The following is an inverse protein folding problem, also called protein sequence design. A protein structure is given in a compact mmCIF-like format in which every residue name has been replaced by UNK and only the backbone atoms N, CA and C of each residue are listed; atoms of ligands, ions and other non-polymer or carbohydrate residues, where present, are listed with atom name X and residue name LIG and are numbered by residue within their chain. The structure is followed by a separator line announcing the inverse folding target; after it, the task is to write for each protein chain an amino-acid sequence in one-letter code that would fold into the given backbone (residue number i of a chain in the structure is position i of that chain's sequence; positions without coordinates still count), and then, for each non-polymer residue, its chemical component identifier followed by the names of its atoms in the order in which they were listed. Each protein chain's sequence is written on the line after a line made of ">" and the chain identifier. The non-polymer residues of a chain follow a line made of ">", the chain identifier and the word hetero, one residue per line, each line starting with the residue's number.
data_IF_472878742430
#
_entry.id   IF_472878742430
#
_cell.length_a   1.000
_cell.length_b   1.000
_cell.length_c   1.000
_cell.angle_alpha   90.00
_cell.angle_beta   90.00
_cell.angle_gamma   90.00
#
_symmetry.space_group_name_H-M   'P 1'
#
loop_
_entity.id
_entity.type
_entity.pdbx_description
1 polymer ?
#
# COMPACT_ATOMS: atom_id res chain seq x y z
N UNK A 1 -14.30 0.64 12.54
CA UNK A 1 -13.38 1.37 12.12
C UNK A 1 -13.27 2.43 11.02
N UNK A 2 -12.88 2.85 10.90
CA UNK A 2 -12.45 3.75 9.11
C UNK A 2 -11.21 2.77 8.40
N UNK A 3 -11.70 2.22 7.15
CA UNK A 3 -10.68 1.96 6.52
C UNK A 3 -9.16 2.39 6.91
N UNK A 4 -7.85 1.82 7.02
CA UNK A 4 -6.84 1.50 7.21
C UNK A 4 -6.19 2.01 5.95
N UNK A 5 -5.58 2.98 5.67
CA UNK A 5 -4.76 4.05 4.77
C UNK A 5 -3.78 3.41 4.76
N UNK A 6 -2.61 3.35 3.47
CA UNK A 6 -1.11 3.51 3.05
C UNK A 6 -1.04 4.52 2.26
N UNK A 7 0.07 5.27 3.12
CA UNK A 7 0.59 6.15 3.25
C UNK A 7 2.07 6.52 2.58
N UNK A 8 1.95 6.37 1.17
CA UNK A 8 3.75 6.48 0.93
C UNK A 8 4.57 7.87 1.06
N UNK A 9 5.65 7.52 1.92
CA UNK A 9 6.68 8.84 2.42
C UNK A 9 7.98 9.13 1.54
N UNK A 10 7.92 10.49 1.12
CA UNK A 10 8.48 11.32 0.56
C UNK A 10 9.68 12.00 1.41
N UNK A 11 10.86 11.27 1.85
CA UNK A 11 11.78 11.93 2.79
C UNK A 11 12.30 12.88 1.68
N UNK A 12 12.44 13.99 1.84
CA UNK A 12 13.37 15.41 0.43
C UNK A 12 14.65 16.34 1.35
N UNK A 13 15.41 16.55 0.80
CA UNK A 13 16.28 17.22 0.90
C UNK A 13 16.68 17.77 -0.01
N UNK A 14 16.95 19.02 -0.09
CA UNK A 14 17.39 20.43 -0.74
C UNK A 14 17.05 20.31 -1.87
N UNK A 15 15.11 19.73 -2.21
CA UNK A 15 14.48 19.18 -3.03
C UNK A 15 13.88 18.67 -3.94
N UNK A 16 14.79 17.65 -3.24
CA UNK A 16 15.28 16.17 -3.85
C UNK A 16 14.62 14.94 -2.71
N UNK A 17 13.70 13.90 -3.47
CA UNK A 17 13.68 13.05 -3.19
C UNK A 17 15.31 11.99 -2.33
N UNK A 18 15.29 11.94 -1.46
CA UNK A 18 16.46 11.08 -0.94
C UNK A 18 16.11 9.87 0.10
N UNK A 19 17.00 8.79 -0.10
CA UNK A 19 16.79 7.56 0.21
C UNK A 19 18.24 7.68 1.04
N UNK A 20 18.03 6.71 2.14
CA UNK A 20 19.16 6.30 2.71
C UNK A 20 18.63 5.03 3.94
N UNK A 21 19.64 4.44 5.19
CA UNK A 21 19.36 3.95 5.93
C UNK A 21 19.71 4.81 7.69
N UNK A 22 18.70 5.29 8.33
CA UNK A 22 18.94 5.69 9.70
C UNK A 22 19.13 7.20 8.89
N UNK A 23 19.18 7.90 8.02
CA UNK A 23 19.42 8.73 7.53
C UNK A 23 21.08 9.09 6.97
N UNK A 24 21.97 7.81 7.30
CA UNK A 24 22.79 7.88 6.68
C UNK A 24 23.15 7.61 5.28
N UNK A 25 24.08 8.03 4.04
CA UNK A 25 24.31 7.22 3.06
C UNK A 25 23.34 8.02 1.77
N UNK A 26 22.53 8.89 1.74
CA UNK A 26 21.65 9.32 1.21
C UNK A 26 21.97 9.40 -0.29
N UNK A 27 20.94 9.07 -0.95
CA UNK A 27 20.95 8.86 -2.60
C UNK A 27 19.86 9.86 -2.91
N UNK A 28 20.01 10.59 -4.11
CA UNK A 28 18.94 10.76 -5.17
C UNK A 28 17.57 9.94 -5.72
N UNK A 29 16.93 9.99 -5.16
CA UNK A 29 15.53 9.12 -5.32
C UNK A 29 14.30 9.92 -6.48
N UNK A 30 14.80 10.76 -6.61
CA UNK A 30 13.80 11.71 -7.84
C UNK A 30 13.34 13.06 -7.57
N UNK A 31 12.49 13.29 -8.49
CA UNK A 31 11.73 14.65 -8.29
C UNK A 31 10.54 14.20 -7.58
N UNK A 32 10.23 14.82 -6.52
CA UNK A 32 9.54 14.93 -5.25
C UNK A 32 7.79 14.79 -6.18
N UNK A 33 7.32 15.96 -7.54
CA UNK A 33 6.17 16.02 -7.79
C UNK A 33 6.03 14.96 -8.74
N UNK A 34 6.93 14.48 -9.75
CA UNK A 34 6.32 13.61 -9.91
C UNK A 34 6.45 12.05 -9.63
N UNK A 35 7.10 11.94 -8.39
CA UNK A 35 6.80 10.73 -7.40
C UNK A 35 5.31 11.02 -6.84
N UNK A 36 5.28 11.99 -6.03
CA UNK A 36 3.88 12.39 -5.72
C UNK A 36 2.68 11.70 -6.27
N UNK A 37 2.73 12.31 -8.11
CA UNK A 37 1.75 11.97 -8.91
C UNK A 37 1.69 10.46 -9.33
N UNK A 38 3.24 9.73 -9.31
CA UNK A 38 2.63 8.30 -9.20
C UNK A 38 2.11 7.64 -8.38
N UNK A 39 2.37 7.97 -7.08
CA UNK A 39 1.70 7.57 -6.02
C UNK A 39 0.04 7.62 -5.81
N UNK A 40 -0.22 9.09 -6.59
CA UNK A 40 -1.58 9.09 -6.84
C UNK A 40 -2.27 8.36 -7.36
N UNK A 41 -1.49 8.36 -8.67
CA UNK A 41 -1.95 7.01 -10.18
C UNK A 41 -2.53 6.02 -9.38
N UNK A 42 -1.23 5.40 -8.57
CA UNK A 42 -1.25 4.14 -8.22
C UNK A 42 -2.47 4.13 -6.79
N UNK A 43 -2.92 4.79 -6.29
CA UNK A 43 -4.16 5.08 -5.53
C UNK A 43 -3.94 5.14 -4.25
N UNK A 44 -2.74 5.62 -3.68
CA UNK A 44 -2.03 6.53 -2.49
C UNK A 44 -3.17 6.89 -1.73
N UNK A 45 -3.78 6.42 -0.41
CA UNK A 45 -4.58 7.18 0.19
C UNK A 45 -4.37 8.81 0.87
N UNK A 46 -2.79 8.82 0.83
CA UNK A 46 -2.44 10.23 1.64
C UNK A 46 -0.97 10.32 0.99
N UNK A 47 -0.20 11.39 1.18
CA UNK A 47 0.90 11.13 1.03
C UNK A 47 1.79 12.05 1.93
N UNK A 48 2.52 11.74 2.54
CA UNK A 48 3.63 12.40 3.33
C UNK A 48 5.13 12.95 2.81
N UNK A 49 5.25 14.37 2.70
CA UNK A 49 6.56 15.08 2.50
C UNK A 49 7.01 15.68 4.04
N UNK A 50 8.45 14.36 4.06
CA UNK A 50 9.18 15.13 5.45
C UNK A 50 10.32 15.46 4.48
N UNK A 51 10.55 16.84 5.10
CA UNK A 51 11.98 17.53 4.47
C UNK A 51 12.76 17.31 5.55
N UNK A 52 14.09 16.82 5.18
CA UNK A 52 15.09 16.87 6.65
C UNK A 52 16.20 17.95 6.25
N UNK A 53 15.91 18.73 5.44
CA UNK A 53 17.30 19.49 5.47
C UNK A 53 17.23 20.53 6.51
N UNK A 54 18.57 20.50 7.21
CA UNK A 54 18.86 21.14 8.27
C UNK A 54 19.19 22.86 8.24
N UNK A 55 19.10 23.35 7.26
CA UNK A 55 19.27 24.79 6.98
C UNK A 55 17.93 25.75 7.61
N UNK A 56 18.11 26.73 8.00
CA UNK A 56 17.12 28.22 7.85
C UNK A 56 16.85 28.35 6.51
N UNK A 57 17.79 28.18 5.04
CA UNK A 57 17.30 28.43 4.35
C UNK A 57 16.31 27.61 3.62
N UNK A 58 16.05 26.65 4.24
CA UNK A 58 15.18 25.04 3.57
C UNK A 58 14.05 25.89 3.80
N UNK A 59 13.22 26.96 4.41
CA UNK A 59 11.61 26.88 4.92
C UNK A 59 11.32 27.46 3.26
N UNK A 60 11.81 28.13 2.83
CA UNK A 60 11.35 28.76 1.56
C UNK A 60 11.22 27.92 0.52
N UNK A 61 12.13 27.07 0.63
CA UNK A 61 12.32 25.97 -0.84
C UNK A 61 11.17 25.02 -0.49
N UNK A 62 10.98 24.71 1.09
CA UNK A 62 9.55 23.74 1.38
C UNK A 62 8.08 24.37 0.98
N UNK A 63 8.20 25.20 1.41
CA UNK A 63 7.03 26.22 1.04
C UNK A 63 6.39 26.10 -0.26
N UNK A 64 7.37 26.16 -1.67
CA UNK A 64 7.43 26.02 -2.57
C UNK A 64 7.19 24.92 -3.06
N UNK A 65 8.18 23.69 -2.95
CA UNK A 65 8.17 22.46 -3.21
C UNK A 65 6.02 22.28 -2.67
N UNK A 66 5.68 22.09 -1.39
CA UNK A 66 4.44 22.53 -0.72
C UNK A 66 3.04 22.16 -2.24
N UNK A 67 3.77 23.86 -2.89
CA UNK A 67 2.65 24.11 -3.48
C UNK A 67 2.71 23.51 -4.82
N UNK A 68 4.22 23.51 -5.58
CA UNK A 68 3.94 22.53 -6.82
C UNK A 68 3.46 20.79 -6.84
N UNK A 69 3.71 20.21 -5.37
CA UNK A 69 2.71 19.05 -4.79
C UNK A 69 1.54 19.10 -4.93
N UNK A 70 1.04 20.13 -4.45
CA UNK A 70 -0.57 20.42 -4.15
C UNK A 70 -1.15 20.53 -5.30
N UNK A 71 -0.59 21.28 -6.14
CA UNK A 71 -0.88 22.03 -7.75
C UNK A 71 -1.68 20.46 -8.78
N UNK A 72 -0.44 18.97 -7.97
CA UNK A 72 -0.23 18.04 -8.64
C UNK A 72 -1.63 16.69 -8.72
N UNK A 73 -1.44 17.18 -7.17
CA UNK A 73 -2.50 15.80 -6.20
C UNK A 73 -3.33 16.32 -5.72
N UNK A 74 -4.34 15.13 -5.31
CA UNK A 74 -5.43 15.73 -5.22
C UNK A 74 -5.47 14.75 -3.55
N UNK A 75 -5.19 13.94 -3.67
CA UNK A 75 -5.26 13.26 -1.89
C UNK A 75 -4.52 14.06 -1.23
N UNK A 76 -4.58 13.87 0.45
CA UNK A 76 -4.09 14.71 1.08
C UNK A 76 -2.90 14.82 1.55
N UNK A 77 -2.05 15.37 1.83
CA UNK A 77 -0.58 15.86 2.02
C UNK A 77 -0.50 16.53 3.35
N UNK A 78 0.15 15.48 3.64
CA UNK A 78 1.15 15.46 5.14
C UNK A 78 2.24 15.88 5.00
N UNK A 79 3.12 17.24 5.42
CA UNK A 79 4.01 17.95 5.49
C UNK A 79 4.77 17.93 6.62
N UNK A 80 5.97 17.76 6.64
CA UNK A 80 6.45 18.09 7.90
C UNK A 80 7.93 18.81 7.49
N UNK A 81 8.81 19.24 8.60
CA UNK A 81 9.94 19.87 8.43
C UNK A 81 10.56 20.45 8.96
N UNK A 82 11.31 20.60 10.01
CA UNK A 82 11.28 22.45 10.50
C UNK A 82 10.37 23.44 11.18
N UNK A 83 9.05 23.00 11.41
CA UNK A 83 8.03 23.58 11.95
C UNK A 83 8.22 23.92 13.73
N UNK A 84 8.20 25.15 13.83
CA UNK A 84 8.41 25.86 15.32
C UNK A 84 7.70 26.33 15.71
N UNK A 85 6.36 26.54 15.21
CA UNK A 85 5.76 28.05 15.59
C UNK A 85 3.80 27.69 14.71
N UNK A 86 3.34 27.83 15.55
CA UNK A 86 1.72 28.27 15.01
C UNK A 86 1.86 29.10 13.30
N UNK A 87 2.69 30.12 13.10
CA UNK A 87 2.90 30.26 11.90
C UNK A 87 3.50 29.67 10.81
N UNK A 88 4.26 28.95 11.07
CA UNK A 88 5.00 27.78 10.65
C UNK A 88 4.09 27.06 10.16
N UNK A 89 3.39 26.37 10.66
CA UNK A 89 2.36 25.44 10.57
C UNK A 89 1.13 25.98 9.53
N UNK A 90 0.52 27.44 9.99
CA UNK A 90 -0.34 28.36 8.69
C UNK A 90 0.56 28.23 7.69
N UNK A 91 1.53 28.69 7.74
CA UNK A 91 1.89 28.64 6.26
C UNK A 91 2.29 27.56 5.09
N UNK A 92 2.49 26.44 5.84
CA UNK A 92 2.44 25.02 5.66
C UNK A 92 0.52 24.80 4.82
N UNK A 93 -0.39 25.29 5.53
CA UNK A 93 -1.77 24.65 5.06
C UNK A 93 -1.80 25.73 3.82
N UNK A 94 -1.37 27.13 4.23
CA UNK A 94 -1.55 27.63 3.05
C UNK A 94 -0.66 27.45 1.64
N UNK A 95 0.26 26.61 2.00
CA UNK A 95 0.98 26.09 0.52
C UNK A 95 0.51 24.94 0.09
N UNK A 96 -0.37 24.17 0.93
CA UNK A 96 -1.61 23.85 0.11
C UNK A 96 -1.35 21.81 1.04
N UNK A 97 -0.55 22.14 2.02
CA UNK A 97 -0.91 20.92 2.88
C UNK A 97 -2.14 20.89 3.89
N UNK A 98 -2.95 19.87 3.64
CA UNK A 98 -3.81 18.95 4.51
C UNK A 98 -3.97 19.24 5.98
N UNK A 99 -2.52 18.70 6.40
CA UNK A 99 -1.79 18.27 7.67
C UNK A 99 -0.50 19.08 7.79
N UNK A 100 -0.13 19.22 9.17
CA UNK A 100 1.51 18.95 9.62
C UNK A 100 2.16 18.58 10.73
N UNK A 101 3.03 17.99 10.14
CA UNK A 101 3.74 17.11 11.24
C UNK A 101 5.30 17.70 11.92
N UNK A 102 4.47 17.78 13.31
CA UNK A 102 5.26 18.72 14.25
C UNK A 102 6.44 17.35 15.36
N UNK A 103 7.64 17.52 15.86
CA UNK A 103 8.59 16.34 16.73
C UNK A 103 8.93 17.66 17.32
N UNK A 104 10.15 17.92 17.09
CA UNK A 104 10.61 18.36 18.23
C UNK A 104 10.22 18.99 19.09
N UNK A 105 9.62 20.07 18.27
CA UNK A 105 8.70 22.07 19.05
C UNK A 105 7.81 20.98 19.89
N UNK A 106 7.05 20.32 19.62
CA UNK A 106 6.31 19.69 20.59
C UNK A 106 6.69 19.23 22.21
N UNK A 107 8.31 18.76 21.71
CA UNK A 107 9.47 18.74 22.75
C UNK A 107 9.68 19.72 23.31
N UNK A 108 9.97 20.48 22.99
CA UNK A 108 10.73 21.73 23.93
C UNK A 108 8.93 22.46 23.94
N UNK A 109 8.21 22.66 23.44
CA UNK A 109 7.15 23.48 24.25
C UNK A 109 5.58 22.74 23.59
N UNK A 110 5.13 21.83 24.83
CA UNK A 110 4.39 20.90 24.23
C UNK A 110 2.47 21.66 24.32
N UNK A 111 2.49 22.78 25.04
CA UNK A 111 1.59 23.70 24.87
C UNK A 111 1.44 24.70 23.33
N UNK A 112 2.28 24.45 22.67
CA UNK A 112 2.57 24.84 21.05
C UNK A 112 1.47 23.84 20.36
N UNK A 113 1.01 22.17 20.67
CA UNK A 113 0.10 21.56 20.34
C UNK A 113 -1.58 21.60 20.21
N UNK A 114 -2.15 22.60 21.73
CA UNK A 114 -2.83 23.20 21.80
C UNK A 114 -3.48 24.40 21.56
N UNK A 115 -1.98 25.15 21.17
CA UNK A 115 -2.44 26.92 20.33
C UNK A 115 -2.37 26.02 18.86
N UNK A 116 -1.55 25.32 18.73
CA UNK A 116 -1.80 24.96 16.85
C UNK A 116 -3.50 24.05 16.16
N UNK A 117 -3.61 23.50 17.11
CA UNK A 117 -5.10 22.29 17.11
C UNK A 117 -6.19 23.61 17.58
N UNK A 118 -5.92 24.53 17.92
CA UNK A 118 -6.97 25.29 18.57
C UNK A 118 -7.56 26.58 17.37
N UNK A 119 -5.83 26.59 16.62
CA UNK A 119 -6.16 27.36 15.71
C UNK A 119 -6.18 27.10 14.24
N UNK A 120 -6.14 25.69 13.86
CA UNK A 120 -5.84 25.15 12.50
C UNK A 120 -6.93 24.21 12.75
N UNK A 121 -7.61 23.33 14.09
CA UNK A 121 -8.37 22.10 14.16
C UNK A 121 -7.30 21.39 14.51
N UNK A 122 -8.17 20.31 15.14
CA UNK A 122 -6.82 18.60 15.52
C UNK A 122 -6.35 18.42 14.35
N UNK A 123 -7.51 17.91 13.39
CA UNK A 123 -7.52 17.37 12.18
C UNK A 123 -6.03 17.33 11.03
N UNK A 124 -5.37 18.99 11.06
CA UNK A 124 -4.66 19.37 10.60
C UNK A 124 -3.14 19.21 11.42
N UNK A 125 -3.49 18.93 12.93
CA UNK A 125 -1.92 18.40 13.90
C UNK A 125 -1.50 17.38 13.82
N UNK A 126 -0.44 16.44 13.07
CA UNK A 126 0.24 15.63 13.37
C UNK A 126 1.63 15.60 14.54
N UNK A 127 1.40 15.04 15.63
CA UNK A 127 2.55 14.75 16.51
C UNK A 127 3.44 13.41 15.58
N UNK A 128 4.57 13.72 15.23
CA UNK A 128 5.34 13.12 15.02
C UNK A 128 6.58 12.84 15.82
N UNK A 129 6.39 11.32 16.10
CA UNK A 129 7.19 10.80 17.68
C UNK A 129 8.15 9.66 16.96
N UNK A 130 9.25 10.10 17.34
CA UNK A 130 10.62 9.27 17.31
C UNK A 130 10.78 8.37 18.31
N UNK A 131 10.42 7.48 18.36
CA UNK A 131 10.72 6.17 19.97
C UNK A 131 11.67 5.07 19.36
N UNK A 132 12.60 4.90 20.64
CA UNK A 132 13.44 3.89 20.60
C UNK A 132 13.28 2.78 21.88
N UNK A 133 13.55 2.16 22.13
CA UNK A 133 13.50 0.63 22.98
C UNK A 133 14.51 1.26 23.88
N UNK A 134 14.12 1.41 25.39
CA UNK A 134 15.67 1.57 26.41
C UNK A 134 15.06 0.52 27.42
N UNK A 135 16.01 -0.24 27.70
CA UNK A 135 15.92 -1.45 28.78
C UNK A 135 17.44 -1.33 29.98
N UNK A 136 17.40 -2.07 30.91
CA UNK A 136 18.21 -1.76 31.89
C UNK A 136 20.01 -1.92 31.28
N UNK A 137 19.56 -3.47 30.10
CA UNK A 137 20.80 -3.84 29.47
C UNK A 137 20.88 -3.07 28.26
N UNK A 138 20.16 -1.92 28.10
CA UNK A 138 20.21 -1.20 26.27
C UNK A 138 20.16 0.41 27.02
N UNK A 139 20.79 1.22 27.72
CA UNK A 139 20.69 2.40 27.67
C UNK A 139 20.57 3.70 26.72
N UNK A 140 20.47 4.81 26.61
CA UNK A 140 20.56 5.79 25.69
C UNK A 140 21.81 5.85 24.91
N UNK A 141 22.12 6.02 23.92
CA UNK A 141 23.62 6.57 23.33
C UNK A 141 24.20 7.77 23.32
N UNK A 142 23.18 8.73 23.94
CA UNK A 142 23.86 9.63 24.50
C UNK A 142 22.73 10.33 25.78
N UNK A 143 23.72 10.82 26.66
CA UNK A 143 22.75 11.90 27.97
C UNK A 143 21.43 12.49 27.77
N UNK A 144 20.45 11.96 28.25
CA UNK A 144 19.27 12.62 28.50
C UNK A 144 19.27 13.51 28.42
N UNK A 145 18.57 14.79 27.01
CA UNK A 145 18.19 16.06 27.29
C UNK A 145 16.87 16.37 27.90
N UNK A 146 16.59 16.35 29.05
CA UNK A 146 15.26 16.81 29.51
C UNK A 146 15.25 17.62 29.49
N UNK A 147 13.88 18.27 28.67
CA UNK A 147 13.47 19.92 28.62
C UNK A 147 12.97 19.93 30.13
N UNK A 148 12.76 21.35 30.36
CA UNK A 148 12.91 21.81 31.96
C UNK A 148 11.45 21.62 32.34
N UNK A 149 10.31 21.69 31.40
CA UNK A 149 9.05 21.60 31.70
C UNK A 149 8.85 20.06 32.35
N UNK A 150 9.63 18.87 32.13
CA UNK A 150 9.08 17.54 32.36
C UNK A 150 9.32 17.63 33.83
N UNK A 151 10.21 18.17 34.32
CA UNK A 151 10.00 18.04 36.21
C UNK A 151 8.89 18.18 36.02
N UNK A 152 8.16 19.31 36.30
CA UNK A 152 6.62 19.50 36.11
C UNK A 152 5.65 18.42 35.86
N UNK A 153 6.26 17.59 35.49
CA UNK A 153 5.10 16.51 35.10
C UNK A 153 6.41 14.84 35.02
N UNK A 154 6.11 14.97 35.66
CA UNK A 154 7.18 13.47 36.09
C UNK A 154 6.50 12.08 36.14
N UNK A 155 4.81 12.16 35.51
CA UNK A 155 4.47 10.87 34.91
C UNK A 155 4.83 11.02 33.45
N UNK A 156 5.16 11.76 33.20
CA UNK A 156 5.94 11.48 31.40
C UNK A 156 7.54 11.40 31.03
N UNK A 157 8.37 11.05 32.46
CA UNK A 157 10.02 10.83 32.55
C UNK A 157 9.56 9.73 32.91
N UNK A 158 10.82 9.13 31.53
CA UNK A 158 10.98 8.06 31.94
C UNK A 158 11.76 7.39 33.50
N UNK A 159 11.95 6.43 34.42
CA UNK A 159 12.63 6.38 35.41
C UNK A 159 14.33 6.40 34.87
N UNK A 160 15.17 6.22 35.80
CA UNK A 160 16.33 6.11 35.51
C UNK A 160 16.78 5.08 34.81
N UNK A 161 17.76 3.95 34.02
CA UNK A 161 18.33 2.90 33.53
C UNK A 161 18.11 2.21 33.98
N UNK A 162 18.44 2.25 35.50
CA UNK A 162 18.83 0.64 36.27
C UNK A 162 17.69 0.90 37.23
N UNK A 163 16.37 1.73 37.05
CA UNK A 163 15.03 1.05 37.43
C UNK A 163 14.02 1.66 36.26
N UNK A 164 14.56 0.98 34.91
CA UNK A 164 13.39 0.52 34.29
C UNK A 164 12.88 -1.22 33.88
N UNK A 165 11.72 -1.02 34.43
CA UNK A 165 11.43 -2.78 34.80
C UNK A 165 10.45 -2.87 33.01
N UNK A 166 10.52 -3.92 32.29
CA UNK A 166 10.34 -4.36 31.42
C UNK A 166 10.60 -3.72 29.75
N UNK A 167 9.93 -3.53 29.08
CA UNK A 167 10.05 -2.93 27.61
C UNK A 167 9.47 -1.57 27.73
N UNK A 168 10.45 -0.39 27.96
CA UNK A 168 10.24 1.25 27.88
C UNK A 168 10.64 1.57 26.60
N UNK A 169 10.41 2.67 25.64
CA UNK A 169 10.32 3.43 24.62
C UNK A 169 10.32 4.83 25.23
N UNK A 170 11.85 5.21 24.82
CA UNK A 170 12.04 7.14 24.65
C UNK A 170 11.78 7.82 23.60
N UNK A 171 11.09 8.99 23.92
CA UNK A 171 11.07 9.92 22.93
C UNK A 171 12.54 10.45 22.72
N UNK A 172 12.97 10.58 21.10
CA UNK A 172 14.08 10.96 20.41
C UNK A 172 13.81 12.47 19.63
N UNK A 173 14.73 13.07 19.82
CA UNK A 173 14.53 14.61 18.77
C UNK A 173 15.28 15.00 17.79
N UNK A 174 15.16 16.07 17.43
CA UNK A 174 16.56 16.34 16.19
C UNK A 174 17.16 15.58 15.15
N UNK A 175 15.91 14.57 14.81
CA UNK A 175 16.52 13.81 13.97
C UNK A 175 16.72 12.52 14.17
N UNK A 176 16.65 11.97 15.51
CA UNK A 176 16.58 10.68 16.28
C UNK A 176 17.92 10.84 17.18
N UNK A 177 18.56 12.18 17.32
CA UNK A 177 20.15 12.19 17.73
C UNK A 177 20.14 12.73 19.20
N UNK A 178 18.86 12.87 19.70
CA UNK A 178 18.82 13.58 21.18
C UNK A 178 17.73 12.73 21.71
N UNK A 179 18.52 11.70 22.85
CA UNK A 179 17.55 11.34 23.93
C UNK A 179 16.66 12.46 24.50
N UNK A 180 15.31 12.28 25.07
CA UNK A 180 14.79 13.58 25.72
C UNK A 180 14.47 13.41 27.21
N UNK A 181 14.44 11.37 27.52
CA UNK A 181 14.08 10.61 28.73
C UNK A 181 12.71 10.59 29.22
N UNK A 182 11.84 11.15 28.09
CA UNK A 182 10.12 11.06 28.12
C UNK A 182 9.80 9.81 27.34
N UNK A 183 9.03 9.02 28.02
CA UNK A 183 8.28 7.70 27.88
C UNK A 183 7.29 8.29 26.67
N UNK A 184 7.56 7.60 25.53
CA UNK A 184 6.88 8.05 24.44
C UNK A 184 5.21 7.59 24.76
N UNK A 185 4.94 6.27 25.09
CA UNK A 185 3.67 6.03 25.23
C UNK A 185 2.82 7.18 26.28
N UNK A 186 3.12 7.48 27.37
CA UNK A 186 2.87 8.76 28.04
C UNK A 186 2.72 10.06 27.29
N UNK A 187 3.77 10.33 26.82
CA UNK A 187 3.94 11.14 25.56
C UNK A 187 2.57 11.46 24.38
N UNK A 188 2.98 10.35 24.11
CA UNK A 188 1.14 10.44 22.56
C UNK A 188 0.14 10.34 23.59
N UNK A 189 -0.04 9.88 24.66
CA UNK A 189 -1.54 9.88 25.22
C UNK A 189 -1.77 11.64 25.58
N UNK A 190 -0.37 11.97 26.42
CA UNK A 190 -0.14 13.95 26.33
C UNK A 190 -0.68 14.08 25.54
N UNK A 191 -0.08 14.12 23.86
CA UNK A 191 -0.36 14.61 23.27
C UNK A 191 -1.57 14.94 22.52
N UNK A 192 -2.32 13.85 22.95
CA UNK A 192 -3.97 13.67 21.95
C UNK A 192 -4.89 14.59 23.37
N UNK A 193 -4.09 14.87 24.53
CA UNK A 193 -4.93 15.29 25.33
C UNK A 193 -5.16 16.69 25.36
N UNK A 194 -3.84 17.03 24.65
CA UNK A 194 -3.40 19.08 24.30
C UNK A 194 -3.98 18.90 22.54
N UNK A 195 -4.17 18.01 21.75
CA UNK A 195 -6.02 18.49 20.99
C UNK A 195 -5.06 17.56 19.77
N UNK A 196 -4.02 17.48 19.46
CA UNK A 196 -3.67 16.79 18.24
C UNK A 196 -4.69 15.90 17.39
N UNK A 197 -4.81 15.36 16.44
CA UNK A 197 -5.60 14.92 15.79
C UNK A 197 -5.06 13.50 15.44
N UNK A 198 -4.00 13.31 15.30
CA UNK A 198 -3.18 12.27 14.58
C UNK A 198 -1.50 11.80 14.83
N UNK A 199 -1.03 10.50 15.53
CA UNK A 199 0.24 10.11 15.86
C UNK A 199 0.90 9.89 14.76
N UNK A 200 1.96 10.62 14.15
CA UNK A 200 2.97 10.03 13.45
C UNK A 200 4.15 8.85 14.22
N UNK A 201 4.08 7.79 14.37
CA UNK A 201 4.56 6.86 15.42
C UNK A 201 6.05 6.21 14.69
N UNK A 202 7.02 6.52 15.14
CA UNK A 202 8.54 6.01 14.07
C UNK A 202 8.78 4.97 15.30
N UNK A 203 9.26 3.60 14.72
CA UNK A 203 10.20 3.06 15.63
C UNK A 203 11.41 3.48 15.06
N UNK A 204 12.51 3.28 15.66
CA UNK A 204 13.78 3.84 15.67
C UNK A 204 14.55 2.62 15.47
N UNK A 205 14.05 1.68 16.65
CA UNK A 205 14.88 0.59 15.92
C UNK A 205 14.35 -0.18 14.71
N UNK A 206 13.41 -0.02 14.33
CA UNK A 206 12.88 -0.86 12.96
C UNK A 206 13.07 0.03 12.12
N UNK A 207 13.44 1.15 11.84
CA UNK A 207 13.55 2.18 10.65
C UNK A 207 14.47 2.17 9.69
N UNK A 208 14.55 1.67 8.76
CA UNK A 208 15.70 1.12 7.82
C UNK A 208 16.04 -0.17 7.77
N UNK A 209 15.62 -1.11 8.88
CA UNK A 209 15.82 -2.10 8.71
C UNK A 209 15.20 -3.31 7.86
N UNK A 210 14.21 -3.01 7.64
CA UNK A 210 13.04 -3.84 6.50
C UNK A 210 12.11 -5.06 7.19
N UNK A 211 12.61 -4.84 8.95
CA UNK A 211 12.03 -6.50 9.58
C UNK A 211 10.99 -6.08 10.15
N UNK A 212 10.10 -5.16 9.50
CA UNK A 212 8.01 -5.27 9.81
C UNK A 212 8.41 -3.74 11.46
N UNK A 213 7.05 -3.38 11.34
CA UNK A 213 6.73 -2.81 12.32
C UNK A 213 7.13 -3.10 13.69
N UNK A 214 7.44 -1.87 14.66
CA UNK A 214 7.63 -2.49 15.93
C UNK A 214 6.17 -2.11 16.57
N UNK A 215 5.58 -3.68 16.67
CA UNK A 215 4.24 -4.23 17.26
C UNK A 215 3.59 -3.97 18.53
N UNK A 216 5.03 -4.03 19.17
CA UNK A 216 4.67 -4.01 20.61
C UNK A 216 4.24 -2.67 20.90
N UNK A 217 5.05 -1.66 20.43
CA UNK A 217 5.40 -0.42 20.20
C UNK A 217 3.83 0.16 19.93
N UNK A 218 3.85 -0.03 18.62
CA UNK A 218 2.19 0.51 18.27
C UNK A 218 1.06 0.11 18.62
N UNK A 219 0.64 -1.15 19.60
CA UNK A 219 0.19 -1.49 19.85
C UNK A 219 -0.60 -0.68 20.88
N UNK A 220 0.53 -0.98 21.80
CA UNK A 220 0.83 0.15 23.35
C UNK A 220 0.41 1.38 23.31
N UNK A 221 0.65 2.19 22.22
CA UNK A 221 0.61 3.67 21.42
C UNK A 221 -1.46 3.56 21.32
N UNK A 222 -1.64 2.59 20.04
CA UNK A 222 -2.81 2.87 19.75
C UNK A 222 -3.94 2.31 20.57
N UNK A 223 -3.42 1.20 21.59
CA UNK A 223 -4.63 1.21 22.69
C UNK A 223 -4.76 2.59 23.62
N UNK A 224 -3.96 3.25 23.93
CA UNK A 224 -3.65 3.91 24.42
C UNK A 224 -3.91 5.47 24.33
N UNK A 225 -4.24 5.59 23.02
CA UNK A 225 -4.70 7.40 22.48
C UNK A 225 -6.12 6.93 21.79
N UNK A 226 -7.34 8.17 21.55
CA UNK A 226 -8.21 7.87 21.24
C UNK A 226 -8.36 8.38 19.71
N UNK A 227 -6.96 8.82 18.88
CA UNK A 227 -6.87 9.24 18.03
C UNK A 227 -6.22 8.38 16.89
N UNK A 228 -5.95 8.51 15.32
CA UNK A 228 -6.06 7.37 14.69
C UNK A 228 -3.87 7.60 14.73
N UNK A 229 -3.45 6.28 15.05
CA UNK A 229 -1.78 6.04 15.06
C UNK A 229 -1.49 5.77 13.50
N UNK A 230 -0.50 6.45 12.81
CA UNK A 230 0.15 6.25 12.10
C UNK A 230 1.55 5.38 11.86
N UNK A 231 1.73 4.14 11.70
CA UNK A 231 2.99 3.65 12.29
C UNK A 231 4.07 3.28 10.79
N UNK A 232 5.11 3.71 11.68
CA UNK A 232 6.31 3.97 10.36
C UNK A 232 7.76 3.37 11.10
N UNK A 233 8.21 2.82 10.38
CA UNK A 233 10.08 2.64 10.55
C UNK A 233 9.60 0.45 10.06
N UNK A 234 10.44 0.52 9.08
CA UNK A 234 10.73 -1.22 9.27
C UNK A 234 9.94 -1.91 8.33
N UNK A 235 9.22 -1.13 7.47
CA UNK A 235 8.46 -1.84 6.11
C UNK A 235 9.33 -2.73 4.87
N UNK A 236 9.36 -3.75 4.77
CA UNK A 236 9.63 -4.96 4.00
C UNK A 236 9.31 -5.40 2.84
N UNK A 237 7.99 -6.17 3.39
CA UNK A 237 7.10 -6.80 2.81
C UNK A 237 5.58 -6.89 2.81
N UNK A 238 5.04 -7.32 2.35
CA UNK A 238 3.30 -6.84 2.11
C UNK A 238 2.83 -7.23 3.59
N UNK A 239 3.52 -8.30 4.17
CA UNK A 239 3.02 -8.80 5.19
C UNK A 239 2.94 -7.76 6.85
N UNK A 240 4.03 -7.08 6.47
CA UNK A 240 4.16 -6.36 7.48
C UNK A 240 3.18 -5.18 7.47
N UNK A 241 2.71 -4.95 6.49
CA UNK A 241 1.12 -4.01 6.26
C UNK A 241 -0.08 -4.17 6.70
N UNK A 242 0.04 -5.89 6.68
CA UNK A 242 -1.11 -6.19 7.30
C UNK A 242 -0.38 -6.76 8.57
N UNK A 243 0.93 -7.29 9.03
CA UNK A 243 0.49 -6.81 10.48
C UNK A 243 0.70 -5.68 11.73
N UNK A 244 1.05 -4.42 10.75
CA UNK A 244 1.12 -3.10 11.65
C UNK A 244 -0.73 -2.69 11.81
N UNK A 245 -1.41 -3.28 10.75
CA UNK A 245 -3.03 -2.90 10.92
C UNK A 245 -3.60 -3.88 12.07
N UNK A 246 -2.76 -4.82 11.80
CA UNK A 246 -4.36 -6.35 12.59
C UNK A 246 -3.01 -6.23 14.01
N UNK A 247 -1.86 -6.51 14.23
CA UNK A 247 -1.34 -6.76 15.46
C UNK A 247 -1.15 -5.48 15.99
N UNK A 248 -0.60 -4.58 15.41
CA UNK A 248 -0.51 -3.05 15.83
C UNK A 248 -1.73 -2.83 15.97
N UNK A 249 -2.49 -2.62 15.58
CA UNK A 249 -4.18 -1.85 15.51
C UNK A 249 -4.16 -0.33 15.07
N UNK A 250 -2.77 -0.21 14.28
CA UNK A 250 -2.42 1.02 12.98
C UNK A 250 -3.64 1.58 12.47
N UNK A 251 -3.98 2.68 12.38
CA UNK A 251 -5.21 3.47 11.33
C UNK A 251 -4.35 3.68 10.44
N UNK A 252 -3.48 3.70 10.16
CA UNK A 252 -2.70 3.50 8.73
C UNK A 252 -1.03 3.32 8.47
N UNK A 253 -0.21 2.99 7.94
CA UNK A 253 0.57 2.32 7.75
C UNK A 253 1.20 3.47 6.31
N UNK A 254 2.76 4.05 6.92
CA UNK A 254 3.49 4.46 6.13
C UNK A 254 4.84 3.44 5.60
N UNK A 255 5.01 3.86 4.63
CA UNK A 255 6.30 3.11 3.99
C UNK A 255 6.89 3.99 2.81
N UNK A 256 8.14 4.24 3.13
CA UNK A 256 8.96 4.34 1.97
C UNK A 256 9.69 3.55 0.83
N UNK A 257 10.36 3.18 1.57
CA UNK A 257 11.53 1.95 0.49
C UNK A 257 10.82 0.90 -0.01
N UNK A 258 9.75 0.15 0.96
CA UNK A 258 8.93 -1.00 0.09
C UNK A 258 8.65 -0.53 -1.43
N UNK A 259 7.97 0.76 -1.62
CA UNK A 259 7.16 1.35 -2.89
C UNK A 259 8.24 1.73 -3.84
N UNK A 260 9.16 2.97 -3.05
CA UNK A 260 10.26 3.81 -4.29
C UNK A 260 11.44 2.50 -4.70
N UNK A 261 11.62 1.46 -4.31
CA UNK A 261 12.35 0.63 -4.84
C UNK A 261 11.72 -0.40 -5.88
N UNK A 262 10.55 -0.22 -6.27
CA UNK A 262 9.64 -0.99 -7.08
C UNK A 262 9.17 -2.72 -6.40
N UNK A 263 9.73 -3.07 -5.73
CA UNK A 263 9.72 -3.98 -5.09
C UNK A 263 7.75 -4.54 -4.95
N UNK A 264 7.52 -3.61 -4.65
CA UNK A 264 5.53 -3.73 -4.58
C UNK A 264 5.22 -2.12 -4.83
N UNK A 265 4.03 -1.83 -6.04
CA UNK A 265 3.52 -1.12 -5.52
C UNK A 265 1.91 -1.07 -5.18
N UNK A 266 1.54 0.21 -4.84
CA UNK A 266 0.38 0.52 -3.86
C UNK A 266 -0.93 -0.61 -4.46
N UNK A 267 -0.78 -0.72 -5.37
CA UNK A 267 -2.16 -1.89 -5.86
C UNK A 267 -2.04 -2.58 -5.79
N UNK A 268 -0.71 -3.59 -5.67
CA UNK A 268 -0.04 -4.72 -5.40
C UNK A 268 -0.61 -4.90 -3.52
N UNK A 269 -0.52 -3.87 -2.91
CA UNK A 269 -0.62 -3.62 -1.32
C UNK A 269 -2.49 -3.61 -0.96
N UNK A 270 -2.80 -2.92 -1.91
CA UNK A 270 -4.26 -3.13 -1.38
C UNK A 270 -5.22 -4.21 -1.68
N UNK A 271 -5.02 -4.78 -2.89
CA UNK A 271 -4.99 -6.26 -3.32
C UNK A 271 -4.83 -7.14 -2.17
N UNK A 272 -3.75 -7.22 -1.89
CA UNK A 272 -3.46 -8.07 -1.04
C UNK A 272 -3.75 -8.06 0.46
N UNK A 273 -3.97 -6.64 1.02
CA UNK A 273 -5.04 -5.96 1.80
C UNK A 273 -6.57 -6.77 2.09
N UNK A 274 -6.74 -6.42 1.04
CA UNK A 274 -8.19 -6.74 0.55
C UNK A 274 -8.55 -8.34 0.33
N UNK A 275 -7.16 -8.89 0.07
CA UNK A 275 -7.67 -10.45 -0.08
C UNK A 275 -7.65 -11.60 1.15
N UNK A 276 -6.77 -10.29 2.24
CA UNK A 276 -6.89 -11.06 3.55
C UNK A 276 -7.73 -10.22 4.44
N UNK A 277 -9.22 -9.62 3.70
CA UNK A 277 -10.23 -9.61 4.16
C UNK A 277 -10.26 -7.72 5.05
N UNK A 278 -8.95 -7.15 4.83
CA UNK A 278 -8.54 -5.83 5.55
C UNK A 278 -9.26 -4.83 4.32
N UNK A 279 -10.58 -3.90 4.59
CA UNK A 279 -11.29 -3.22 3.75
C UNK A 279 -10.19 -1.72 3.73
N UNK A 280 -9.46 -2.01 2.62
CA UNK A 280 -8.95 -0.12 2.26
C UNK A 280 -9.52 0.36 1.53
N UNK A 281 -9.26 0.93 0.62
CA UNK A 281 -9.67 2.06 -0.26
C UNK A 281 -9.01 1.40 -1.66
N UNK A 282 -9.92 0.92 -2.36
CA UNK A 282 -9.32 -0.08 -3.71
C UNK A 282 -8.89 0.46 -4.80
N UNK A 283 -7.45 -0.05 -5.65
CA UNK A 283 -6.82 0.76 -6.08
C UNK A 283 -7.78 1.38 -7.54
N UNK A 284 -9.15 1.00 -7.64
CA UNK A 284 -9.67 1.10 -8.50
C UNK A 284 -11.07 2.02 -8.38
N UNK A 285 -10.93 3.07 -9.32
CA UNK A 285 -11.96 4.01 -8.74
C UNK A 285 -13.60 3.82 -8.77
N UNK A 286 -13.81 3.46 -7.70
CA UNK A 286 -15.62 3.25 -7.66
C UNK A 286 -16.24 3.55 -9.20
N UNK A 287 -16.37 4.50 -9.78
CA UNK A 287 -16.46 5.18 -10.51
C UNK A 287 -16.86 3.94 -11.91
N UNK A 288 -15.71 3.54 -12.34
CA UNK A 288 -15.15 2.58 -13.52
C UNK A 288 -16.05 1.34 -12.50
N UNK A 289 -15.81 0.67 -11.55
CA UNK A 289 -16.19 -0.17 -11.22
C UNK A 289 -18.08 -0.38 -10.98
N UNK A 290 -18.51 0.96 -11.08
CA UNK A 290 -19.94 0.97 -11.40
C UNK A 290 -20.64 1.12 -12.50
N UNK A 291 -20.11 1.49 -13.52
CA UNK A 291 -19.52 1.67 -15.22
C UNK A 291 -19.33 0.33 -15.92
N UNK A 292 -18.79 -0.65 -15.62
CA UNK A 292 -18.47 -1.81 -15.52
C UNK A 292 -19.94 -2.80 -15.31
N UNK A 293 -19.97 -2.81 -14.07
CA UNK A 293 -21.45 -3.19 -13.23
C UNK A 293 -23.05 -2.91 -14.24
N UNK A 294 -22.57 -2.24 -14.55
CA UNK A 294 -23.97 -1.61 -15.73
C UNK A 294 -24.03 -2.09 -16.75
N UNK A 295 -22.64 -2.07 -17.27
CA UNK A 295 -22.99 -2.87 -18.99
C UNK A 295 -22.85 -4.32 -19.27
N UNK A 296 -22.71 -4.89 -17.96
CA UNK A 296 -22.71 -6.59 -17.43
C UNK A 296 -23.90 -6.84 -17.67
N UNK A 297 -24.70 -7.55 -18.36
CA UNK A 297 -26.21 -8.35 -18.26
C UNK A 297 -25.69 -9.84 -17.84
N UNK A 298 -26.67 -9.81 -16.39
CA UNK A 298 -26.34 -10.77 -15.57
C UNK A 298 -27.80 -11.49 -16.56
N UNK A 299 -27.77 -12.99 -15.88
CA UNK A 299 -28.60 -13.70 -16.16
C UNK A 299 -30.13 -13.36 -15.23
N UNK A 300 -31.17 -14.20 -15.05
CA UNK A 300 -32.15 -14.27 -14.65
C UNK A 300 -31.49 -14.35 -13.11
N UNK A 301 -30.72 -15.42 -12.72
CA UNK A 301 -30.10 -16.06 -11.20
C UNK A 301 -29.00 -14.90 -11.04
N UNK A 302 -28.91 -13.79 -11.76
CA UNK A 302 -27.83 -12.65 -11.37
C UNK A 302 -26.64 -12.98 -11.83
N UNK A 303 -26.79 -14.31 -12.86
CA UNK A 303 -25.33 -14.61 -13.15
C UNK A 303 -24.71 -14.13 -14.44
N UNK A 304 -23.38 -14.34 -14.55
CA UNK A 304 -22.74 -13.71 -15.77
C UNK A 304 -21.59 -15.07 -15.96
N UNK A 305 -21.83 -15.58 -16.97
CA UNK A 305 -20.43 -16.67 -17.61
C UNK A 305 -18.76 -15.76 -17.29
N UNK A 306 -17.74 -16.65 -17.65
CA UNK A 306 -16.51 -15.89 -16.83
C UNK A 306 -15.60 -16.82 -17.61
N UNK A 307 -14.94 -16.49 -19.01
CA UNK A 307 -13.77 -17.00 -19.63
C UNK A 307 -12.46 -16.57 -18.49
N UNK A 308 -11.82 -17.60 -18.48
CA UNK A 308 -10.24 -16.72 -17.69
C UNK A 308 -9.27 -17.87 -18.67
N UNK A 309 -8.42 -16.20 -19.15
CA UNK A 309 -7.47 -16.82 -20.31
C UNK A 309 -6.19 -16.19 -19.62
N UNK A 310 -5.19 -17.28 -20.26
CA UNK A 310 -3.95 -16.86 -20.25
C UNK A 310 -3.38 -15.29 -20.69
N UNK A 311 -2.17 -14.63 -20.30
CA UNK A 311 -1.98 -13.50 -20.41
C UNK A 311 -0.61 -13.70 -21.32
N UNK A 312 -0.23 -14.81 -20.61
CA UNK A 312 1.25 -15.22 -21.04
C UNK A 312 1.20 -16.15 -22.15
N UNK A 313 0.70 -17.66 -22.38
CA UNK A 313 0.13 -18.32 -23.02
C UNK A 313 -1.13 -17.94 -24.38
N UNK A 314 -1.83 -16.95 -23.86
CA UNK A 314 -3.04 -17.20 -24.54
C UNK A 314 -4.02 -18.22 -24.31
N UNK A 315 -4.15 -19.42 -24.13
CA UNK A 315 -4.80 -19.94 -23.84
C UNK A 315 -5.81 -19.87 -22.94
N UNK A 316 -7.17 -20.49 -22.92
CA UNK A 316 -8.16 -20.12 -22.46
C UNK A 316 -7.99 -21.43 -21.55
N UNK A 317 -8.46 -20.81 -19.74
CA UNK A 317 -7.78 -21.64 -18.69
C UNK A 317 -9.05 -22.41 -18.35
N UNK A 318 -10.08 -21.34 -18.39
CA UNK A 318 -11.25 -21.98 -17.15
C UNK A 318 -12.58 -20.72 -18.14
N UNK A 319 -13.34 -21.57 -17.76
CA UNK A 319 -15.05 -20.97 -17.66
C UNK A 319 -15.82 -21.12 -15.98
N UNK A 320 -15.97 -20.02 -15.77
CA UNK A 320 -17.24 -19.65 -14.09
C UNK A 320 -18.15 -18.87 -14.19
N UNK A 321 -18.30 -18.91 -13.38
CA UNK A 321 -20.13 -17.95 -13.62
C UNK A 321 -19.68 -16.85 -12.34
N UNK A 322 -19.74 -15.33 -12.55
CA UNK A 322 -19.03 -14.26 -11.26
C UNK A 322 -20.96 -13.80 -11.40
N UNK A 323 -21.03 -13.53 -9.87
CA UNK A 323 -22.27 -12.60 -9.63
C UNK A 323 -22.25 -11.08 -9.68
N UNK A 324 -22.61 -10.02 -9.19
CA UNK A 324 -22.60 -8.91 -8.78
C UNK A 324 -20.91 -8.51 -8.31
N UNK A 325 -21.15 -9.40 -7.35
CA UNK A 325 -20.41 -9.16 -5.87
C UNK A 325 -18.74 -9.48 -6.23
N UNK A 326 -18.93 -10.69 -7.07
CA UNK A 326 -17.99 -11.74 -8.01
C UNK A 326 -16.86 -10.53 -8.84
N UNK A 327 -17.83 -9.63 -9.65
CA UNK A 327 -17.00 -9.23 -10.35
C UNK A 327 -16.73 -7.58 -9.60
N UNK A 328 -17.40 -7.24 -8.88
CA UNK A 328 -17.13 -6.03 -8.12
C UNK A 328 -15.55 -6.20 -7.56
N UNK A 329 -15.69 -7.13 -6.49
CA UNK A 329 -14.28 -8.18 -6.10
C UNK A 329 -13.26 -8.20 -6.93
N UNK A 330 -14.04 -8.54 -7.87
CA UNK A 330 -12.52 -8.95 -8.92
C UNK A 330 -11.68 -7.49 -9.54
N UNK A 331 -12.18 -6.53 -9.89
CA UNK A 331 -11.97 -5.36 -10.41
C UNK A 331 -10.87 -4.69 -9.00
N UNK A 332 -12.01 -4.49 -8.39
CA UNK A 332 -11.36 -3.93 -6.74
C UNK A 332 -9.91 -4.65 -6.36
N UNK A 333 -9.98 -6.43 -6.35
CA UNK A 333 -8.93 -6.85 -5.81
C UNK A 333 -7.77 -7.51 -6.68
N UNK A 334 -7.97 -6.84 -7.87
CA UNK A 334 -7.30 -7.43 -9.05
C UNK A 334 -6.93 -9.14 -9.01
N UNK A 335 -8.05 -9.78 -8.95
CA UNK A 335 -8.00 -11.17 -8.10
C UNK A 335 -9.00 -11.91 -8.83
N UNK A 336 -9.47 -13.06 -9.08
CA UNK A 336 -10.04 -13.45 -9.70
C UNK A 336 -11.36 -13.99 -8.72
N UNK A 337 -11.93 -13.75 -8.75
CA UNK A 337 -13.59 -13.82 -7.99
C UNK A 337 -14.47 -14.70 -8.61
N UNK A 338 -15.33 -15.55 -8.13
CA UNK A 338 -16.42 -16.15 -9.01
C UNK A 338 -17.61 -16.30 -8.39
N UNK A 339 -19.01 -16.90 -8.43
CA UNK A 339 -19.42 -17.43 -7.74
C UNK A 339 -19.80 -18.98 -8.13
N UNK A 340 -19.65 -19.75 -7.07
CA UNK A 340 -19.99 -20.87 -6.83
C UNK A 340 -21.05 -21.38 -7.45
N UNK A 341 -22.08 -22.07 -8.48
CA UNK A 341 -23.57 -22.04 -8.55
C UNK A 341 -24.12 -23.14 -7.77
N UNK A 342 -23.44 -24.64 -7.39
CA UNK A 342 -23.31 -25.40 -6.41
C UNK A 342 -23.34 -25.13 -5.44
N UNK A 343 -22.52 -24.19 -4.42
CA UNK A 343 -22.59 -23.59 -3.60
C UNK A 343 -23.43 -22.59 -3.27
N UNK A 344 -23.57 -21.91 -3.95
CA UNK A 344 -24.14 -20.44 -3.78
C UNK A 344 -23.34 -19.64 -3.05
N UNK A 345 -21.82 -19.76 -3.34
CA UNK A 345 -21.15 -18.70 -2.74
C UNK A 345 -19.98 -17.90 -3.65
N UNK A 346 -19.72 -16.67 -2.97
CA UNK A 346 -18.91 -16.22 -3.42
C UNK A 346 -17.71 -17.21 -3.49
N UNK A 347 -16.72 -16.86 -4.35
CA UNK A 347 -15.05 -18.00 -4.47
C UNK A 347 -14.32 -17.08 -4.67
N UNK A 348 -13.29 -17.37 -4.06
CA UNK A 348 -12.09 -16.40 -4.68
C UNK A 348 -10.85 -17.76 -5.23
N UNK A 349 -10.66 -17.54 -6.88
CA UNK A 349 -9.37 -18.86 -7.40
C UNK A 349 -8.38 -18.90 -6.14
N UNK A 350 -8.24 -19.90 -5.49
CA UNK A 350 -6.91 -20.48 -5.06
C UNK A 350 -6.70 -19.87 -3.67
N UNK A 351 -8.08 -19.23 -3.17
CA UNK A 351 -7.46 -18.98 -1.76
C UNK A 351 -7.48 -20.03 -0.53
N UNK A 352 -7.60 -21.07 -1.36
CA UNK A 352 -7.18 -22.14 -0.53
C UNK A 352 -6.12 -22.85 -0.51
N UNK A 353 -6.12 -23.05 -1.89
CA UNK A 353 -4.74 -23.50 -2.55
C UNK A 353 -3.59 -23.42 -2.90
N UNK A 354 -3.63 -21.92 -2.78
CA UNK A 354 -2.58 -20.52 -3.58
C UNK A 354 -2.27 -21.00 -5.05
N UNK A 355 -3.62 -21.82 -5.77
CA UNK A 355 -3.62 -21.50 -7.05
C UNK A 355 -4.28 -20.11 -7.93
N UNK A 356 -4.19 -18.98 -7.79
CA UNK A 356 -4.20 -18.06 -7.84
C UNK A 356 -4.09 -17.63 -9.10
N UNK A 357 -5.26 -16.21 -9.07
CA UNK A 357 -5.23 -15.65 -10.46
C UNK A 357 -5.56 -13.87 -10.53
N UNK A 358 -4.51 -13.39 -10.86
CA UNK A 358 -4.21 -12.16 -11.36
C UNK A 358 -4.70 -11.68 -12.29
N UNK A 359 -5.71 -10.52 -12.11
CA UNK A 359 -6.71 -10.56 -13.41
C UNK A 359 -5.99 -9.00 -13.61
N UNK A 360 -5.26 -8.83 -15.00
CA UNK A 360 -4.99 -8.07 -15.86
C UNK A 360 -5.75 -7.12 -16.32
N UNK A 361 -6.64 -7.74 -17.29
CA UNK A 361 -8.19 -7.28 -18.00
C UNK A 361 -9.12 -7.89 -17.61
N UNK A 362 -10.44 -6.92 -17.83
CA UNK A 362 -11.63 -7.52 -17.56
C UNK A 362 -11.80 -6.92 -19.13
N UNK A 363 -12.35 -7.72 -19.93
CA UNK A 363 -13.44 -7.30 -21.47
C UNK A 363 -14.82 -7.69 -20.88
N UNK A 364 -15.25 -7.24 -22.10
CA UNK A 364 -16.85 -7.80 -22.21
C UNK A 364 -16.85 -8.26 -23.58
N UNK A 365 -18.43 -9.21 -24.02
CA UNK A 365 -18.33 -9.38 -25.20
C UNK A 365 -19.00 -8.23 -26.24
N UNK A 366 -19.31 -8.25 -27.11
CA UNK A 366 -19.99 -7.39 -27.82
C UNK A 366 -21.60 -7.02 -27.23
N UNK A 367 -22.20 -8.12 -26.56
CA UNK A 367 -24.04 -7.52 -26.02
C UNK A 367 -24.12 -7.61 -24.11
N UNK A 368 -22.23 -8.14 -24.06
CA UNK A 368 -22.11 -7.58 -22.46
C UNK A 368 -22.48 -8.90 -21.51
N UNK A 369 -22.90 -10.19 -22.21
CA UNK A 369 -23.56 -10.79 -21.43
C UNK A 369 -22.10 -12.20 -21.34
N UNK A 370 -20.99 -11.80 -21.28
CA UNK A 370 -20.03 -12.65 -21.32
C UNK A 370 -19.11 -12.10 -20.56
N UNK A 371 -17.73 -12.50 -19.99
CA UNK A 371 -16.70 -11.75 -19.39
C UNK A 371 -15.71 -12.42 -19.81
N UNK A 372 -14.17 -11.99 -20.27
CA UNK A 372 -13.24 -12.04 -20.17
C UNK A 372 -12.36 -11.85 -19.47
N UNK A 373 -12.06 -12.44 -18.35
CA UNK A 373 -10.54 -12.30 -17.47
C UNK A 373 -9.25 -12.75 -18.02
N UNK A 374 -8.74 -11.88 -17.93
CA UNK A 374 -7.08 -11.91 -18.77
C UNK A 374 -5.99 -11.84 -17.66
N UNK A 375 -6.12 -13.24 -17.18
CA UNK A 375 -5.18 -13.40 -16.32
C UNK A 375 -3.79 -14.12 -15.98
N UNK A 376 -2.57 -13.68 -15.50
CA UNK A 376 -1.59 -14.28 -15.09
C UNK A 376 -2.01 -15.34 -14.01
N UNK A 377 -1.81 -17.07 -14.34
CA UNK A 377 -2.02 -17.77 -13.09
C UNK A 377 -0.71 -17.88 -12.42
N UNK A 378 -1.18 -18.31 -11.10
CA UNK A 378 -0.16 -18.76 -10.05
C UNK A 378 -0.57 -20.35 -9.82
N UNK A 379 0.27 -21.27 -10.63
CA UNK A 379 -0.18 -22.79 -10.46
C UNK A 379 -1.68 -22.98 -11.59
N UNK A 380 -1.68 -24.84 -11.10
CA UNK A 380 -2.84 -24.64 -12.19
C UNK A 380 -3.94 -24.12 -11.82
N UNK A 381 -4.95 -23.71 -13.26
CA UNK A 381 -6.20 -23.46 -12.92
C UNK A 381 -7.06 -24.71 -12.79
N UNK A 382 -6.72 -25.84 -12.36
CA UNK A 382 -7.86 -26.84 -12.62
C UNK A 382 -7.42 -27.34 -11.30
N UNK A 383 -8.63 -27.67 -10.65
CA UNK A 383 -8.66 -28.86 -9.20
C UNK A 383 -7.53 -30.16 -9.26
N UNK A 384 -7.53 -31.12 -11.06
CA UNK A 384 -7.00 -31.71 -11.35
C UNK A 384 -5.31 -31.64 -11.22
N UNK A 385 -5.14 -30.62 -11.03
CA UNK A 385 -3.70 -29.92 -11.32
C UNK A 385 -3.52 -29.65 -12.74
N UNK A 386 -4.62 -29.61 -13.70
CA UNK A 386 -3.89 -29.30 -15.12
C UNK A 386 -3.74 -27.60 -15.08
N UNK A 387 -3.09 -27.59 -16.08
CA UNK A 387 -2.78 -26.27 -16.20
C UNK A 387 -4.27 -25.41 -16.79
N UNK A 388 -5.00 -26.17 -17.39
CA UNK A 388 -6.47 -25.73 -18.06
C UNK A 388 -7.63 -27.03 -17.58
N UNK A 389 -8.82 -26.15 -17.31
CA UNK A 389 -9.91 -27.32 -17.61
C UNK A 389 -10.12 -27.73 -18.75
N UNK A 390 -10.15 -27.38 -19.63
CA UNK A 390 -9.80 -27.89 -20.89
C UNK A 390 -8.65 -29.03 -21.30
N UNK A 391 -8.98 -29.78 -20.09
CA UNK A 391 -7.55 -30.77 -20.45
C UNK A 391 -8.09 -31.86 -21.54
N UNK A 392 -8.99 -32.22 -21.95
CA UNK A 392 -9.36 -33.34 -22.96
C UNK A 392 -10.21 -33.04 -24.39
N UNK A 393 -9.53 -33.40 -25.48
CA UNK A 393 -10.11 -32.88 -26.87
C UNK A 393 -10.79 -34.43 -27.13
N UNK A 394 -12.00 -34.02 -28.00
CA UNK A 394 -12.64 -35.50 -29.11
C UNK A 394 -12.19 -35.29 -30.04
N UNK A 395 -11.35 -36.47 -30.44
CA UNK A 395 -11.02 -36.69 -32.01
C UNK A 395 -12.28 -37.70 -32.91
N UNK A 396 -12.51 -37.04 -34.11
CA UNK A 396 -13.07 -37.81 -34.71
C UNK A 396 -12.64 -39.50 -35.23
N UNK A 397 -13.18 -40.69 -34.79
CA UNK A 397 -13.15 -41.99 -34.71
C UNK A 397 -11.97 -42.20 -33.63
N UNK A 398 -11.45 -41.18 -32.70
CA UNK A 398 -10.22 -41.99 -31.98
C UNK A 398 -11.27 -41.52 -30.03
N UNK A 399 -12.43 -40.89 -30.14
CA UNK A 399 -12.92 -40.35 -29.12
C UNK A 399 -12.62 -39.07 -27.73
N UNK A 400 -12.92 -39.02 -27.03
CA UNK A 400 -12.35 -38.46 -25.92
C UNK A 400 -10.91 -38.43 -25.05
N UNK A 401 -10.15 -38.05 -25.73
CA UNK A 401 -8.54 -38.21 -24.84
C UNK A 401 -7.79 -36.95 -24.46
N UNK A 402 -6.57 -36.85 -23.75
CA UNK A 402 -5.98 -35.70 -22.84
C UNK A 402 -5.68 -35.17 -24.01
N UNK A 403 -5.71 -33.81 -23.91
CA UNK A 403 -5.50 -32.72 -24.95
C UNK A 403 -3.87 -32.75 -24.42
N UNK A 404 -2.67 -32.98 -25.67
CA UNK A 404 -1.13 -33.14 -25.99
C UNK A 404 -0.75 -31.47 -25.41
N UNK A 405 0.56 -31.29 -24.34
CA UNK A 405 0.71 -30.37 -24.50
C UNK A 405 1.71 -29.51 -25.32
N UNK A 406 0.74 -28.78 -26.02
CA UNK A 406 0.94 -27.90 -27.42
C UNK A 406 2.60 -27.03 -26.66
N UNK A 407 4.20 -27.34 -26.93
CA UNK A 407 4.76 -26.20 -26.49
C UNK A 407 4.10 -25.00 -27.05
N UNK A 408 4.77 -23.61 -26.08
CA UNK A 408 3.90 -22.12 -26.95
C UNK A 408 4.89 -21.64 -27.40
N UNK A 409 4.11 -21.49 -28.55
CA UNK A 409 4.79 -20.71 -29.69
C UNK A 409 5.29 -21.34 -31.13
N UNK A 410 4.47 -21.24 -32.01
CA UNK A 410 4.47 -22.20 -33.51
C UNK A 410 3.39 -22.23 -34.83
N UNK A 411 3.77 -20.49 -35.23
CA UNK A 411 3.30 -20.19 -35.97
C UNK A 411 3.49 -21.28 -37.36
N UNK A 412 2.28 -22.43 -37.72
CA UNK A 412 2.73 -23.03 -38.92
C UNK A 412 1.82 -22.30 -40.08
N UNK A 413 2.02 -21.36 -40.73
CA UNK A 413 1.49 -20.94 -42.28
C UNK A 413 0.71 -22.24 -42.86
N UNK A 414 -0.50 -22.03 -43.28
CA UNK A 414 -0.66 -23.12 -44.12
C UNK A 414 -0.02 -23.88 -45.10
N UNK A 415 0.20 -24.69 -45.62
CA UNK A 415 0.75 -25.24 -46.60
C UNK A 415 -0.15 -25.21 -48.09
N UNK A 416 -0.28 -24.15 -48.89
CA UNK A 416 -1.00 -23.90 -50.01
C UNK A 416 -0.88 -25.55 -50.61
N UNK A 417 -2.10 -26.27 -51.29
CA UNK A 417 -1.75 -27.70 -51.96
C UNK A 417 -1.02 -26.98 -53.37
N UNK A 418 -0.33 -28.58 -53.78
CA UNK A 418 -0.51 -28.43 -54.77
C UNK A 418 -1.24 -30.07 -55.22
N UNK A 419 -2.34 -28.98 -56.57
CA UNK A 419 -2.73 -29.72 -57.09
C UNK A 419 -2.11 -30.92 -57.89
N UNK A 420 -2.40 -32.39 -57.82
CA UNK A 420 -2.26 -33.28 -58.84
C UNK A 420 -2.91 -32.84 -60.39
N UNK A 421 -2.56 -33.11 -61.19
CA UNK A 421 -3.13 -32.65 -62.74
C UNK A 421 -2.70 -34.20 -62.94
N UNK A 422 -3.82 -34.60 -63.33
CA UNK A 422 -3.17 -36.39 -63.66
C UNK A 422 -5.09 -36.78 -64.50
N UNK A 423 -5.22 -36.23 -66.06
CA UNK A 423 -5.72 -37.65 -66.90
C UNK A 423 -5.82 -36.05 -68.41
N UNK A 424 -5.15 -36.48 -69.27
CA UNK A 424 -5.38 -36.88 -70.93
C UNK A 424 -4.54 -37.55 -71.59
N UNK A 425 -4.95 -38.98 -71.66
CA UNK A 425 -4.45 -39.46 -72.93
C UNK A 425 -4.84 -39.88 -74.22
N UNK A 426 -3.77 -39.88 -74.98
CA UNK A 426 -4.20 -40.07 -76.50
C UNK A 426 -4.15 -39.74 -77.76
N UNK A 427 -3.45 -39.84 -78.78
CA UNK A 427 -3.35 -40.14 -79.92
C UNK A 427 -3.52 -39.43 -81.06
N UNK A 428 -2.47 -39.63 -82.16
CA UNK A 428 -2.26 -40.03 -83.16
C UNK A 428 -1.59 -39.03 -84.48
N UNK A 429 -0.88 -39.28 -84.98
CA UNK A 429 -0.40 -39.75 -86.61
C UNK A 429 -0.13 -37.73 -87.17
N UNK A 430 0.80 -38.09 -87.55
CA UNK A 430 1.31 -36.76 -89.20
C UNK A 430 3.08 -36.97 -89.13
#
# INVERSE_FOLDING_TARGET
>A
MPAPRLIPCLDVKDGRVVKGVHFEGLRDAGDPVEAARAYEAQGADEICLLDISASHEGRGTLLELVRQVADEVRVPLSVGGGVRSVDDLRALLHAGADKVCINTALVEAPGLAAAAAGKAGSQCVVAAVDARRVAADRPPRAPRRRPPWLARRPALALPEPEAIEGTRYEVYVHGGRTPTGIDAIAWCAHLADLGVGEILLTSMDRDGTRDGFDLELTRAVADRVPIPVIASGGVGRLEHLYEGIVHGGAAAVLAASLFHFGECTLPEAKRFLLARGIEVRPPGSPLHVAELLEAVRFDARGLVPVVAQSVTSEAVLMVAWADREAVRRTVLTGLAHYHSRSRDVLWLKGGQSGHTQTVEEVALDCDGDTLLYRVREAGPACHTGAATCFDRVFEPGKGLRPRGDRPAGGSRAPAVGAEDDDERGGAAHG
#
